data_IF_220366950993
#
_entry.id   IF_220366950993
#
_cell.length_a   1.000
_cell.length_b   1.000
_cell.length_c   1.000
_cell.angle_alpha   90.00
_cell.angle_beta   90.00
_cell.angle_gamma   90.00
#
_symmetry.space_group_name_H-M   'P 1'
#
loop_
_entity.id
_entity.type
_entity.pdbx_description
1 polymer ?
#
# COMPACT_ATOMS: atom_id res chain seq x y z
N UNK A 1 -10.51 27.65 1.76
CA UNK A 1 -10.62 27.52 2.65
C UNK A 1 -11.89 26.95 2.98
N UNK A 2 -11.94 25.81 3.83
CA UNK A 2 -13.53 25.73 3.99
C UNK A 2 -14.16 26.51 5.04
N UNK A 3 -15.27 27.26 4.92
CA UNK A 3 -16.42 27.41 5.83
C UNK A 3 -17.07 26.46 7.22
N UNK A 4 -17.59 27.62 8.14
CA UNK A 4 -18.53 26.41 9.35
C UNK A 4 -19.29 25.99 8.62
N UNK A 5 -20.01 26.23 7.77
CA UNK A 5 -21.11 25.11 6.94
C UNK A 5 -20.59 23.79 5.94
N UNK A 6 -19.04 24.06 5.76
CA UNK A 6 -18.52 22.97 4.87
C UNK A 6 -18.17 22.14 6.07
N UNK A 7 -17.52 22.34 6.98
CA UNK A 7 -16.93 21.56 8.09
C UNK A 7 -18.13 20.88 8.49
N UNK A 8 -19.69 21.43 8.64
CA UNK A 8 -20.93 20.50 8.96
C UNK A 8 -20.96 19.43 8.08
N UNK A 9 -21.39 19.44 6.93
CA UNK A 9 -21.50 19.03 5.66
C UNK A 9 -20.99 17.45 5.62
N UNK A 10 -19.03 18.06 6.23
CA UNK A 10 -18.21 17.12 5.54
C UNK A 10 -18.48 16.36 6.77
N UNK A 11 -18.70 16.30 8.02
CA UNK A 11 -18.66 16.00 9.27
C UNK A 11 -20.17 14.97 8.93
N UNK A 12 -20.94 15.46 8.92
CA UNK A 12 -22.20 14.41 8.22
C UNK A 12 -21.98 13.22 7.24
N UNK A 13 -21.42 14.02 6.18
CA UNK A 13 -21.24 13.01 5.02
C UNK A 13 -20.08 12.41 5.40
N UNK A 14 -19.03 12.46 6.36
CA UNK A 14 -17.83 11.21 6.56
C UNK A 14 -18.74 10.28 7.71
N UNK A 15 -19.28 10.59 8.74
CA UNK A 15 -19.87 9.79 9.71
C UNK A 15 -21.08 9.17 9.45
N UNK A 16 -22.04 9.56 8.58
CA UNK A 16 -23.10 8.15 7.88
C UNK A 16 -22.27 7.57 7.07
N UNK A 17 -21.32 7.41 6.33
CA UNK A 17 -20.74 6.82 5.42
C UNK A 17 -19.40 6.24 6.17
N UNK A 18 -19.60 6.63 7.53
CA UNK A 18 -18.68 5.55 8.43
C UNK A 18 -16.84 5.74 6.97
N UNK A 19 -16.17 6.97 6.76
CA UNK A 19 -15.75 6.90 6.15
C UNK A 19 -14.02 7.42 6.94
N UNK A 20 -13.40 6.44 6.83
CA UNK A 20 -11.75 5.91 7.56
C UNK A 20 -11.32 7.26 7.22
N UNK A 21 -10.54 7.81 8.49
CA UNK A 21 -9.64 9.37 8.51
C UNK A 21 -8.56 9.42 7.41
N UNK A 22 -7.72 8.21 6.64
CA UNK A 22 -6.95 8.56 5.76
C UNK A 22 -8.41 8.23 4.50
N UNK A 23 -9.26 8.40 4.49
CA UNK A 23 -10.35 8.27 3.08
C UNK A 23 -10.99 9.99 3.37
N UNK A 24 -11.10 9.88 4.28
CA UNK A 24 -11.71 11.86 4.86
C UNK A 24 -10.64 12.67 4.36
N UNK A 25 -9.26 12.55 4.54
CA UNK A 25 -8.39 13.17 4.29
C UNK A 25 -8.35 13.58 2.49
N UNK A 26 -8.59 12.25 1.61
CA UNK A 26 -8.58 12.20 0.18
C UNK A 26 -9.57 13.25 -0.19
N UNK A 27 -10.69 13.12 0.31
CA UNK A 27 -12.21 13.61 -0.06
C UNK A 27 -11.64 14.93 0.22
N UNK A 28 -11.38 15.61 2.01
CA UNK A 28 -10.67 16.90 1.85
C UNK A 28 -10.14 17.89 0.58
N UNK A 29 -9.38 17.09 0.15
CA UNK A 29 -8.62 17.31 -1.25
C UNK A 29 -9.52 17.60 -2.11
N UNK A 30 -9.94 16.56 -2.51
CA UNK A 30 -11.25 16.84 -3.97
C UNK A 30 -11.86 17.61 -3.72
N UNK A 31 -12.47 18.17 -2.76
CA UNK A 31 -13.43 19.44 -1.89
C UNK A 31 -12.55 20.78 -2.12
N UNK A 32 -11.26 20.68 -1.74
CA UNK A 32 -10.58 22.02 -1.96
C UNK A 32 -10.83 21.91 -3.06
N UNK A 33 -9.84 20.93 -4.19
CA UNK A 33 -9.76 21.35 -5.82
C UNK A 33 -11.16 22.12 -6.46
N UNK A 34 -12.59 21.26 -5.69
CA UNK A 34 -13.87 21.39 -6.73
C UNK A 34 -14.23 22.67 -6.02
N UNK A 35 -14.22 23.51 -4.97
CA UNK A 35 -14.20 25.06 -4.16
C UNK A 35 -13.18 25.76 -5.10
N UNK A 36 -11.92 25.96 -4.93
CA UNK A 36 -11.10 26.07 -5.92
C UNK A 36 -11.72 26.59 -6.94
N UNK A 37 -12.36 25.50 -8.04
CA UNK A 37 -12.46 26.16 -9.55
C UNK A 37 -13.73 26.55 -9.39
N UNK A 38 -14.60 26.36 -8.83
CA UNK A 38 -16.20 27.08 -8.76
C UNK A 38 -16.30 28.14 -8.27
N UNK A 39 -15.31 28.29 -7.45
CA UNK A 39 -15.22 29.54 -6.46
C UNK A 39 -16.41 29.68 -5.32
N UNK A 40 -17.35 29.06 -5.07
CA UNK A 40 -18.56 28.17 -4.44
C UNK A 40 -18.16 27.03 -2.95
N UNK A 41 -18.95 27.64 -1.79
CA UNK A 41 -18.68 26.69 -1.00
C UNK A 41 -19.45 25.25 -1.10
N UNK A 42 -19.12 23.96 -0.09
CA UNK A 42 -20.00 22.73 -0.42
C UNK A 42 -21.19 23.36 -0.39
N UNK A 43 -21.54 23.94 0.61
CA UNK A 43 -22.98 24.12 1.15
C UNK A 43 -24.07 24.57 -0.19
N UNK A 44 -23.33 25.67 -0.89
CA UNK A 44 -23.83 26.63 -1.83
C UNK A 44 -24.37 25.86 -2.75
N UNK A 45 -23.10 25.13 -3.09
CA UNK A 45 -23.32 24.24 -4.61
C UNK A 45 -23.77 23.07 -3.99
N UNK A 46 -24.80 22.43 -2.94
CA UNK A 46 -26.13 21.13 -2.50
C UNK A 46 -26.89 21.79 -2.70
N UNK A 47 -27.08 23.56 -2.52
CA UNK A 47 -28.71 24.23 -2.25
C UNK A 47 -28.64 24.58 -3.52
N UNK A 48 -27.64 24.65 -4.61
CA UNK A 48 -28.46 25.40 -5.86
C UNK A 48 -28.04 24.23 -6.82
N UNK A 49 -28.16 22.67 -5.95
CA UNK A 49 -28.46 21.75 -7.47
C UNK A 49 -29.76 21.60 -6.37
N UNK A 50 -30.26 21.31 -5.03
CA UNK A 50 -31.42 20.53 -4.95
C UNK A 50 -32.08 21.70 -5.27
N UNK A 51 -32.09 23.37 -5.28
CA UNK A 51 -33.03 24.05 -6.04
C UNK A 51 -33.47 23.82 -7.33
N UNK A 52 -32.29 23.20 -8.11
CA UNK A 52 -32.34 22.79 -9.69
C UNK A 52 -33.32 21.97 -9.75
N UNK A 53 -33.69 21.12 -8.89
CA UNK A 53 -34.19 19.46 -8.62
C UNK A 53 -35.48 20.04 -8.71
N UNK A 54 -35.65 20.44 -7.13
CA UNK A 54 -37.10 21.12 -6.69
C UNK A 54 -38.18 22.36 -8.01
N UNK A 55 -37.19 22.93 -8.74
CA UNK A 55 -37.56 23.45 -9.86
C UNK A 55 -37.56 22.78 -10.90
N UNK A 56 -37.73 21.43 -11.03
CA UNK A 56 -37.70 20.33 -11.98
C UNK A 56 -36.70 20.71 -13.61
N UNK A 57 -35.74 21.27 -13.02
CA UNK A 57 -34.51 21.79 -14.21
C UNK A 57 -34.13 20.52 -14.92
N UNK A 58 -33.92 20.24 -16.67
CA UNK A 58 -33.75 18.71 -16.58
C UNK A 58 -31.96 18.91 -16.55
N UNK A 59 -31.68 17.37 -16.41
CA UNK A 59 -30.42 17.26 -16.25
C UNK A 59 -29.62 18.35 -17.32
N UNK A 60 -29.95 18.22 -18.56
CA UNK A 60 -29.44 18.94 -20.04
C UNK A 60 -29.10 20.33 -19.84
N UNK A 61 -29.99 21.12 -18.89
CA UNK A 61 -30.40 22.60 -18.98
C UNK A 61 -29.36 22.68 -17.29
N UNK A 62 -28.60 22.28 -16.56
CA UNK A 62 -28.54 22.19 -15.21
C UNK A 62 -27.24 22.86 -15.28
N UNK A 63 -27.03 23.72 -14.29
CA UNK A 63 -25.91 24.02 -13.56
C UNK A 63 -24.65 23.30 -13.26
N UNK A 64 -25.19 22.24 -12.31
CA UNK A 64 -24.44 21.05 -11.57
C UNK A 64 -23.60 20.39 -13.24
N UNK A 65 -24.31 20.22 -13.73
CA UNK A 65 -23.39 19.51 -15.30
C UNK A 65 -22.81 19.80 -16.28
N UNK A 66 -22.71 21.36 -15.87
CA UNK A 66 -21.93 22.45 -16.89
C UNK A 66 -20.62 22.27 -15.61
N UNK A 67 -20.88 22.32 -14.08
CA UNK A 67 -19.46 22.48 -12.87
C UNK A 67 -19.11 21.21 -13.03
N UNK A 68 -20.02 19.91 -13.22
CA UNK A 68 -19.02 19.19 -13.42
C UNK A 68 -18.01 18.79 -14.43
N UNK A 69 -18.79 18.69 -15.91
CA UNK A 69 -18.32 18.53 -17.07
C UNK A 69 -16.97 19.34 -17.10
N UNK A 70 -17.07 21.09 -16.43
CA UNK A 70 -15.93 21.69 -16.62
C UNK A 70 -15.28 21.48 -15.80
N UNK A 71 -15.24 21.06 -14.77
CA UNK A 71 -14.04 20.81 -13.33
C UNK A 71 -13.35 19.37 -13.61
N UNK A 72 -14.04 18.37 -14.14
CA UNK A 72 -13.16 17.58 -15.09
C UNK A 72 -12.01 17.76 -16.04
N UNK A 73 -12.33 18.91 -17.16
CA UNK A 73 -11.74 19.86 -17.72
C UNK A 73 -10.35 20.56 -16.78
N UNK A 74 -10.96 20.84 -15.96
CA UNK A 74 -9.84 21.83 -15.26
C UNK A 74 -9.11 20.42 -14.68
N UNK A 75 -9.70 19.65 -14.24
CA UNK A 75 -8.92 18.84 -13.48
C UNK A 75 -7.29 17.90 -14.55
N UNK A 76 -8.12 17.54 -15.91
CA UNK A 76 -7.22 17.44 -16.71
C UNK A 76 -6.04 17.81 -17.49
N UNK A 77 -6.55 19.42 -17.57
CA UNK A 77 -5.09 20.29 -17.33
C UNK A 77 -4.05 20.28 -16.74
N UNK A 78 -4.35 19.89 -15.68
CA UNK A 78 -3.51 19.37 -14.34
C UNK A 78 -2.70 17.84 -13.49
N UNK A 79 -3.70 17.22 -13.73
CA UNK A 79 -3.74 16.14 -13.17
C UNK A 79 -3.52 14.67 -14.05
N UNK A 80 -2.33 13.44 -13.82
CA UNK A 80 -3.02 12.40 -14.62
C UNK A 80 -4.60 11.90 -14.64
N UNK A 81 -4.59 10.93 -15.65
CA UNK A 81 -5.97 10.66 -15.63
C UNK A 81 -6.18 9.87 -14.33
N UNK A 82 -5.25 8.56 -13.68
CA UNK A 82 -5.67 8.28 -12.59
C UNK A 82 -6.04 9.35 -11.30
N UNK A 83 -5.76 10.45 -11.34
CA UNK A 83 -6.04 11.51 -9.98
C UNK A 83 -7.33 11.97 -10.84
N UNK A 84 -7.19 12.05 -11.45
CA UNK A 84 -8.81 13.52 -12.48
C UNK A 84 -9.67 12.10 -12.01
N UNK A 85 -10.05 10.82 -12.15
CA UNK A 85 -10.73 9.83 -12.03
C UNK A 85 -11.10 9.69 -10.68
N UNK A 86 -10.18 9.43 -9.94
CA UNK A 86 -10.65 9.90 -8.23
C UNK A 86 -11.16 10.80 -7.54
N UNK A 87 -11.09 12.29 -8.30
CA UNK A 87 -10.82 13.38 -7.22
C UNK A 87 -12.18 13.83 -7.88
N UNK A 88 -12.62 13.27 -9.28
CA UNK A 88 -14.02 13.30 -9.93
C UNK A 88 -15.12 12.64 -9.48
N UNK A 89 -14.57 11.23 -9.32
CA UNK A 89 -15.31 10.03 -8.85
C UNK A 89 -16.14 10.24 -7.10
N UNK A 90 -14.87 10.86 -6.32
CA UNK A 90 -15.63 11.72 -5.15
C UNK A 90 -16.30 12.59 -5.59
N UNK A 91 -16.19 13.45 -5.90
CA UNK A 91 -17.56 14.85 -6.64
C UNK A 91 -18.51 14.12 -6.23
N UNK A 92 -18.77 13.22 -7.25
CA UNK A 92 -20.26 12.13 -7.63
C UNK A 92 -20.60 11.94 -6.32
N UNK A 93 -19.62 10.88 -5.74
CA UNK A 93 -19.82 10.37 -4.55
C UNK A 93 -20.87 11.28 -3.89
N UNK A 94 -20.49 12.24 -3.61
CA UNK A 94 -20.82 13.61 -2.86
C UNK A 94 -21.84 14.01 -3.16
N UNK A 95 -21.94 13.97 -3.69
CA UNK A 95 -23.59 14.56 -4.56
C UNK A 95 -24.71 13.84 -4.42
N UNK A 96 -24.37 12.60 -4.74
CA UNK A 96 -25.41 11.49 -5.02
C UNK A 96 -25.43 11.14 -3.38
N UNK A 97 -24.18 11.28 -2.24
CA UNK A 97 -25.09 10.63 -0.44
C UNK A 97 -26.09 11.95 -0.21
N UNK A 98 -26.25 12.85 -0.87
CA UNK A 98 -27.23 13.99 -0.35
C UNK A 98 -28.22 14.17 -1.40
N UNK A 99 -28.55 12.68 -1.97
CA UNK A 99 -29.58 12.24 -3.25
C UNK A 99 -29.52 13.15 -4.18
N UNK A 100 -28.47 14.37 -4.75
CA UNK A 100 -28.80 15.06 -5.79
C UNK A 100 -28.35 13.82 -7.26
N UNK A 101 -29.16 13.88 -7.86
CA UNK A 101 -29.25 13.11 -9.13
C UNK A 101 -28.18 13.88 -9.98
N UNK A 102 -27.21 12.89 -10.70
CA UNK A 102 -26.10 13.10 -11.31
C UNK A 102 -26.81 12.08 -12.55
N UNK A 103 -27.20 12.64 -13.68
CA UNK A 103 -27.12 12.11 -15.28
C UNK A 103 -26.25 12.11 -15.70
N UNK A 104 -26.95 11.63 -17.16
CA UNK A 104 -25.93 11.11 -18.37
C UNK A 104 -24.28 12.36 -18.19
N UNK A 105 -23.25 11.60 -17.97
CA UNK A 105 -21.69 12.80 -18.03
C UNK A 105 -20.90 11.64 -19.27
N UNK A 106 -20.41 12.63 -20.46
CA UNK A 106 -19.79 11.82 -21.21
C UNK A 106 -18.59 11.01 -21.09
N UNK A 107 -18.10 9.94 -21.32
CA UNK A 107 -16.99 9.54 -20.86
C UNK A 107 -15.74 10.35 -21.74
N UNK A 108 -14.56 10.35 -21.21
CA UNK A 108 -13.59 10.85 -21.37
C UNK A 108 -13.02 10.02 -22.66
N UNK A 109 -12.39 10.41 -23.77
CA UNK A 109 -11.60 9.73 -24.59
C UNK A 109 -9.99 9.17 -23.72
N UNK A 110 -10.27 8.24 -23.42
CA UNK A 110 -8.98 7.48 -23.16
C UNK A 110 -7.80 7.83 -23.48
N UNK A 111 -8.05 7.69 -24.98
CA UNK A 111 -6.77 7.96 -25.83
C UNK A 111 -5.89 9.59 -25.94
N UNK A 112 -7.02 10.09 -25.60
CA UNK A 112 -6.64 12.39 -25.71
C UNK A 112 -6.23 12.24 -23.77
N UNK A 113 -6.47 11.34 -23.02
CA UNK A 113 -5.81 11.86 -21.43
C UNK A 113 -4.60 11.79 -21.30
N UNK A 114 -3.83 12.26 -20.55
CA UNK A 114 -2.31 11.90 -20.06
C UNK A 114 -2.44 10.84 -18.93
N UNK A 115 -2.13 9.73 -19.54
CA UNK A 115 -1.99 8.45 -18.42
C UNK A 115 -0.28 8.32 -18.28
N UNK A 116 -0.76 7.97 -17.15
CA UNK A 116 1.08 7.09 -16.41
C UNK A 116 1.50 6.08 -17.50
N UNK A 117 2.79 6.07 -17.90
CA UNK A 117 3.18 5.10 -18.42
C UNK A 117 3.25 3.41 -17.89
N UNK A 118 2.78 2.68 -18.26
CA UNK A 118 2.80 1.25 -17.34
C UNK A 118 3.86 1.08 -17.16
N UNK A 119 4.18 0.23 -16.01
CA UNK A 119 5.51 -0.09 -15.21
C UNK A 119 5.46 -1.24 -16.15
N UNK A 120 6.80 -1.92 -16.75
CA UNK A 120 7.16 -3.14 -16.84
C UNK A 120 7.88 -3.72 -16.53
N UNK A 121 8.70 -4.80 -16.77
CA UNK A 121 9.55 -5.69 -16.12
C UNK A 121 10.73 -5.16 -15.58
N UNK A 122 11.12 -4.42 -16.57
CA UNK A 122 12.75 -4.18 -16.84
C UNK A 122 12.91 -2.45 -15.90
N UNK A 123 11.19 -2.24 -15.14
CA UNK A 123 10.98 -1.01 -14.44
C UNK A 123 11.19 -1.70 -13.23
N UNK A 124 10.82 -2.94 -12.59
CA UNK A 124 11.28 -3.55 -11.13
C UNK A 124 12.67 -3.63 -10.71
N UNK A 125 12.98 -3.39 -9.76
CA UNK A 125 14.76 -3.29 -9.24
C UNK A 125 15.24 -4.60 -9.37
N UNK A 126 16.66 -4.75 -10.16
CA UNK A 126 16.93 -6.30 -10.04
C UNK A 126 17.83 -6.51 -9.29
N UNK A 127 18.47 -7.75 -9.06
CA UNK A 127 19.10 -7.80 -7.68
C UNK A 127 20.50 -7.17 -7.63
N UNK A 128 21.09 -6.45 -8.71
CA UNK A 128 22.42 -5.64 -8.73
C UNK A 128 21.99 -4.69 -8.03
N UNK A 129 20.90 -3.90 -8.31
CA UNK A 129 20.11 -2.47 -8.42
C UNK A 129 20.09 -2.64 -6.40
N UNK A 130 19.39 -3.55 -6.17
CA UNK A 130 19.09 -4.18 -4.70
C UNK A 130 20.03 -4.37 -3.90
N UNK A 131 21.55 -4.82 -4.48
CA UNK A 131 22.66 -5.33 -3.37
C UNK A 131 23.26 -3.43 -3.52
N UNK A 132 23.24 -3.02 -4.62
CA UNK A 132 23.69 -1.51 -4.63
C UNK A 132 22.98 -0.83 -3.33
N UNK A 133 21.32 -0.73 -3.58
CA UNK A 133 20.91 -0.25 -2.46
C UNK A 133 21.37 -0.61 -0.67
N UNK A 134 21.43 -1.71 -0.45
CA UNK A 134 21.71 -2.56 0.18
C UNK A 134 23.19 -2.35 1.10
N UNK A 135 24.21 -1.84 0.13
CA UNK A 135 25.29 -1.08 0.64
C UNK A 135 25.35 0.82 1.40
N UNK A 136 24.27 1.43 1.02
CA UNK A 136 23.81 2.55 1.40
C UNK A 136 22.71 2.43 2.81
N UNK A 137 22.00 1.17 2.93
CA UNK A 137 20.90 0.73 3.73
C UNK A 137 21.48 0.92 5.44
N UNK A 138 21.24 1.47 6.33
CA UNK A 138 21.26 1.20 7.87
C UNK A 138 20.44 -0.17 7.93
N UNK A 139 20.68 -0.37 8.85
CA UNK A 139 20.90 -2.26 9.42
C UNK A 139 19.13 -2.53 9.42
N UNK A 140 18.14 -1.23 9.99
CA UNK A 140 16.81 -1.41 10.21
C UNK A 140 16.40 -1.45 8.08
N UNK A 141 16.62 -0.28 7.86
CA UNK A 141 16.45 -0.35 6.21
C UNK A 141 16.73 -1.74 5.14
N UNK A 142 17.56 -2.34 5.59
CA UNK A 142 18.21 -3.48 4.95
C UNK A 142 17.12 -4.75 5.43
N UNK A 143 17.26 -4.74 6.93
CA UNK A 143 16.28 -5.73 7.05
C UNK A 143 14.39 -5.38 6.67
N UNK A 144 14.46 -3.96 6.68
CA UNK A 144 12.63 -3.89 5.88
C UNK A 144 12.84 -4.43 3.95
N UNK A 145 13.95 -4.00 3.51
CA UNK A 145 14.20 -4.29 2.34
C UNK A 145 14.15 -5.55 1.81
N UNK A 146 14.59 -6.40 2.55
CA UNK A 146 14.65 -7.99 2.67
C UNK A 146 13.86 -8.78 2.76
N UNK A 147 13.14 -8.34 3.66
CA UNK A 147 12.01 -9.01 4.47
C UNK A 147 11.17 -8.72 3.00
N UNK A 148 10.44 -7.54 2.81
CA UNK A 148 9.64 -7.27 1.61
C UNK A 148 9.82 -7.74 0.26
N UNK A 149 10.84 -7.99 0.45
CA UNK A 149 10.99 -8.13 -1.27
C UNK A 149 11.37 -10.00 -1.24
N UNK A 150 11.82 -10.50 0.00
CA UNK A 150 11.17 -12.43 0.13
C UNK A 150 9.76 -12.59 1.04
N UNK A 151 9.02 -11.44 1.49
CA UNK A 151 7.92 -11.77 1.78
C UNK A 151 6.68 -11.38 1.07
N UNK A 152 6.73 -10.41 -0.17
CA UNK A 152 5.81 -9.69 -0.77
C UNK A 152 4.89 -8.90 0.18
N UNK A 153 5.26 -8.62 1.98
CA UNK A 153 4.46 -8.07 2.22
C UNK A 153 4.15 -6.43 2.34
N UNK A 154 3.02 -5.64 2.33
CA UNK A 154 2.54 -4.62 1.57
C UNK A 154 2.93 -3.42 2.83
N UNK A 155 3.47 -2.49 3.00
CA UNK A 155 4.64 -1.21 3.50
C UNK A 155 3.59 -1.13 5.13
N UNK A 156 2.29 -1.29 5.20
CA UNK A 156 1.82 -1.06 6.37
C UNK A 156 1.73 -2.33 7.35
N UNK A 157 1.18 -3.24 6.67
CA UNK A 157 1.76 -4.67 7.03
C UNK A 157 3.15 -5.33 7.51
N UNK A 158 4.13 -4.55 7.48
CA UNK A 158 5.44 -4.57 7.56
C UNK A 158 5.38 -3.60 8.62
N UNK A 159 4.75 -2.93 8.54
CA UNK A 159 5.28 -1.72 9.96
C UNK A 159 4.44 -2.36 10.96
N UNK A 160 3.91 -2.93 11.18
CA UNK A 160 2.64 -3.38 12.02
C UNK A 160 3.15 -4.62 12.33
N UNK A 161 4.05 -5.39 12.27
CA UNK A 161 4.46 -6.53 12.82
C UNK A 161 5.47 -6.16 14.12
N UNK A 162 4.88 -7.34 14.98
CA UNK A 162 5.81 -7.04 16.32
C UNK A 162 6.73 -7.93 16.60
N UNK A 163 7.32 -7.61 17.52
CA UNK A 163 8.64 -8.53 18.30
C UNK A 163 7.79 -10.03 18.37
N UNK A 164 6.55 -10.04 18.98
CA UNK A 164 6.04 -11.16 18.85
C UNK A 164 5.50 -11.86 17.92
N UNK A 165 4.97 -10.93 16.68
CA UNK A 165 4.90 -11.74 15.23
C UNK A 165 5.98 -12.50 15.02
N UNK A 166 7.23 -12.01 15.38
CA UNK A 166 8.75 -12.14 15.10
C UNK A 166 9.13 -13.70 15.67
N UNK A 167 8.66 -13.99 17.02
CA UNK A 167 9.46 -14.87 17.93
C UNK A 167 8.29 -16.21 17.40
N UNK A 168 6.81 -15.92 17.00
CA UNK A 168 6.26 -16.99 16.89
C UNK A 168 6.29 -17.14 15.23
N UNK A 169 6.46 -16.51 14.75
CA UNK A 169 6.94 -17.21 13.26
C UNK A 169 7.77 -17.60 13.33
N UNK A 170 8.94 -17.67 14.02
CA UNK A 170 10.30 -18.39 13.93
C UNK A 170 10.51 -19.18 15.30
N UNK A 171 9.03 -19.85 16.17
CA UNK A 171 9.10 -20.63 17.23
C UNK A 171 9.65 -21.82 16.79
N UNK A 172 9.48 -22.51 15.54
CA UNK A 172 10.29 -23.87 14.93
C UNK A 172 11.95 -24.15 14.93
N UNK A 173 12.56 -23.20 14.87
CA UNK A 173 13.83 -22.85 14.88
C UNK A 173 14.73 -22.28 16.37
N UNK A 174 13.76 -21.98 17.29
CA UNK A 174 14.86 -22.04 18.79
C UNK A 174 13.85 -22.23 20.24
N UNK A 175 14.70 -22.43 20.76
CA UNK A 175 13.77 -22.97 22.35
C UNK A 175 13.18 -22.00 23.01
N UNK A 176 12.82 -21.00 22.60
CA UNK A 176 12.43 -19.75 23.52
C UNK A 176 13.45 -19.13 23.85
N UNK A 177 13.14 -18.08 25.28
CA UNK A 177 13.73 -17.40 25.37
C UNK A 177 13.73 -15.92 25.25
N UNK A 178 14.80 -14.74 25.66
CA UNK A 178 14.76 -13.17 24.91
C UNK A 178 15.38 -13.03 23.48
N UNK A 179 14.65 -11.91 23.16
CA UNK A 179 14.87 -11.85 21.79
C UNK A 179 16.36 -11.55 21.21
N UNK A 180 17.06 -11.72 22.09
CA UNK A 180 19.03 -11.46 21.89
C UNK A 180 19.38 -12.55 21.59
N UNK A 181 19.13 -13.66 22.66
CA UNK A 181 19.62 -15.39 22.55
C UNK A 181 18.88 -15.81 21.31
N UNK A 182 17.19 -15.61 20.87
CA UNK A 182 16.39 -16.21 19.75
C UNK A 182 17.56 -15.80 18.43
N UNK A 183 17.62 -14.37 18.59
CA UNK A 183 18.51 -13.76 17.78
C UNK A 183 19.76 -14.31 17.21
N UNK A 184 20.20 -14.78 18.55
CA UNK A 184 21.81 -15.09 18.17
C UNK A 184 21.58 -16.54 17.86
N UNK A 185 20.79 -17.90 18.20
CA UNK A 185 20.67 -18.57 17.82
C UNK A 185 20.11 -18.82 15.89
N UNK A 186 18.98 -17.97 15.49
CA UNK A 186 19.04 -18.02 14.58
C UNK A 186 19.52 -17.10 13.87
N UNK A 187 20.83 -16.69 13.79
CA UNK A 187 21.80 -16.02 13.15
C UNK A 187 22.78 -16.98 12.36
N UNK A 188 23.02 -18.31 13.18
CA UNK A 188 24.20 -19.29 13.26
C UNK A 188 23.00 -20.15 11.79
N UNK A 189 22.06 -20.06 11.56
CA UNK A 189 21.08 -21.14 10.77
C UNK A 189 20.87 -20.12 9.03
N UNK A 190 21.04 -20.85 8.60
CA UNK A 190 20.87 -20.72 7.14
C UNK A 190 19.60 -21.33 6.41
N UNK A 191 18.99 -22.04 7.06
CA UNK A 191 17.87 -23.02 6.48
C UNK A 191 16.64 -22.30 7.72
N UNK A 192 16.47 -21.23 8.41
CA UNK A 192 15.05 -20.56 8.30
C UNK A 192 14.10 -19.69 7.60
N UNK A 193 12.68 -20.21 7.73
CA UNK A 193 11.97 -20.18 6.81
C UNK A 193 10.65 -19.83 7.61
N UNK A 194 10.64 -18.65 8.39
CA UNK A 194 9.22 -18.09 9.14
C UNK A 194 8.14 -18.06 8.36
N UNK A 195 7.29 -18.50 9.71
CA UNK A 195 5.65 -18.65 9.01
C UNK A 195 5.02 -17.33 9.71
N UNK A 196 5.10 -16.32 9.09
CA UNK A 196 4.02 -15.14 9.64
C UNK A 196 2.69 -15.14 9.02
N UNK A 197 2.06 -15.06 10.28
CA UNK A 197 0.61 -15.14 10.36
C UNK A 197 0.00 -13.74 9.97
N UNK A 198 -0.40 -12.69 8.88
CA UNK A 198 0.04 -11.73 8.91
C UNK A 198 -2.21 -10.87 8.71
N UNK A 199 -2.35 -10.03 9.46
CA UNK A 199 -3.42 -9.22 9.06
C UNK A 199 -3.48 -8.51 8.49
N UNK A 200 -4.28 -8.61 7.12
CA UNK A 200 -4.12 -7.74 5.62
C UNK A 200 -5.22 -6.25 6.04
N UNK A 201 -4.56 -4.91 6.80
CA UNK A 201 -5.64 -4.11 6.82
C UNK A 201 -6.59 -3.63 6.12
N UNK A 202 -6.30 -3.66 4.89
CA UNK A 202 -7.46 -3.36 3.96
C UNK A 202 -8.39 -4.15 3.89
N UNK A 203 -8.58 -5.48 4.07
CA UNK A 203 -10.06 -6.41 4.06
C UNK A 203 -10.07 -7.00 5.00
N UNK A 204 -9.87 -6.71 6.31
CA UNK A 204 -9.04 -7.11 7.73
C UNK A 204 -9.15 -8.40 7.45
N UNK A 205 -8.67 -9.43 6.66
CA UNK A 205 -8.91 -10.54 6.66
C UNK A 205 -6.80 -11.33 6.84
N UNK A 206 -6.63 -12.40 7.11
CA UNK A 206 -5.57 -13.25 7.84
C UNK A 206 -5.01 -14.08 6.50
N UNK A 207 -4.17 -13.88 6.08
CA UNK A 207 -3.26 -14.09 5.16
C UNK A 207 -1.70 -14.86 6.18
N UNK A 208 -1.33 -15.62 5.37
CA UNK A 208 0.39 -16.50 5.60
C UNK A 208 1.30 -16.40 4.69
N UNK A 209 2.90 -15.76 4.98
CA UNK A 209 3.49 -15.68 4.04
C UNK A 209 5.45 -15.58 4.90
N UNK A 210 5.76 -15.92 3.99
CA UNK A 210 7.54 -16.39 4.80
C UNK A 210 8.28 -15.57 4.11
N UNK A 211 9.82 -15.54 4.57
CA UNK A 211 10.79 -14.53 4.49
C UNK A 211 12.46 -15.33 4.36
N UNK A 212 12.89 -15.33 3.60
CA UNK A 212 14.30 -15.89 3.25
C UNK A 212 14.94 -15.69 4.36
N UNK A 213 15.86 -16.93 4.53
CA UNK A 213 17.03 -17.20 5.51
C UNK A 213 17.95 -15.38 5.47
N UNK A 214 18.14 -15.01 4.51
CA UNK A 214 19.09 -13.79 4.35
C UNK A 214 18.30 -12.72 5.34
N UNK A 215 16.73 -12.68 4.78
CA UNK A 215 16.06 -12.10 5.99
C UNK A 215 15.53 -11.67 7.28
N UNK A 216 15.86 -13.02 7.28
CA UNK A 216 16.13 -13.24 8.54
C UNK A 216 17.37 -13.28 9.70
N UNK A 217 18.36 -12.85 9.18
CA UNK A 217 19.54 -12.96 9.59
C UNK A 217 19.97 -11.25 9.39
N UNK A 218 19.19 -10.63 8.65
CA UNK A 218 19.23 -9.44 8.23
C UNK A 218 18.03 -8.49 9.53
N UNK A 219 16.78 -9.14 10.33
CA UNK A 219 16.23 -8.85 11.32
C UNK A 219 16.74 -9.07 12.75
N UNK A 220 17.34 -10.24 12.24
CA UNK A 220 18.85 -10.04 13.81
C UNK A 220 19.11 -9.05 14.18
N UNK A 221 20.30 -9.20 13.03
CA UNK A 221 21.47 -8.28 13.49
C UNK A 221 20.60 -7.03 13.61
N UNK A 222 19.50 -6.21 13.11
CA UNK A 222 19.29 -4.97 13.17
C UNK A 222 18.68 -4.90 14.75
N UNK A 223 17.81 -6.05 15.16
CA UNK A 223 17.54 -6.38 16.93
C UNK A 223 19.05 -6.10 17.66
N UNK A 224 20.15 -6.53 17.24
CA UNK A 224 20.97 -7.22 17.87
C UNK A 224 21.23 -6.10 18.11
N UNK A 225 21.76 -4.67 16.84
CA UNK A 225 22.54 -3.57 16.85
C UNK A 225 21.26 -2.49 17.56
N UNK A 226 20.54 -2.58 17.61
CA UNK A 226 19.39 -1.36 17.40
C UNK A 226 19.52 -0.64 19.17
N UNK A 227 20.34 -1.08 20.03
CA UNK A 227 20.42 -0.22 21.15
C UNK A 227 18.79 -0.54 22.07
N UNK A 228 18.39 -1.59 21.68
CA UNK A 228 16.75 -1.28 22.55
C UNK A 228 16.52 -2.22 23.66
N UNK A 229 16.21 -1.78 24.55
CA UNK A 229 15.88 -3.06 25.47
C UNK A 229 14.98 -3.65 25.60
N UNK A 230 15.21 -4.45 25.68
CA UNK A 230 13.95 -5.91 25.33
C UNK A 230 13.68 -6.42 26.74
N UNK A 231 14.17 -6.32 28.04
CA UNK A 231 14.13 -6.99 29.32
C UNK A 231 12.84 -6.91 29.81
N UNK A 232 12.14 -5.95 29.61
CA UNK A 232 10.91 -5.57 30.33
C UNK A 232 9.68 -5.79 29.40
N UNK A 233 9.05 -7.04 28.84
CA UNK A 233 8.15 -7.27 28.58
C UNK A 233 7.98 -6.61 27.33
N UNK A 234 8.35 -6.21 26.12
CA UNK A 234 8.47 -5.39 25.24
C UNK A 234 7.62 -6.16 23.53
N UNK A 235 7.20 -7.52 24.06
CA UNK A 235 6.84 -7.85 22.59
C UNK A 235 6.16 -7.43 21.84
N UNK A 236 5.39 -6.59 22.59
CA UNK A 236 4.06 -5.87 21.60
C UNK A 236 4.81 -4.68 20.63
N UNK A 237 5.74 -4.27 21.24
CA UNK A 237 6.59 -3.33 20.49
C UNK A 237 6.75 -3.73 18.65
N UNK A 238 6.57 -2.65 17.90
CA UNK A 238 6.93 -3.20 16.42
C UNK A 238 8.03 -3.37 16.15
N UNK A 239 8.24 -4.61 15.43
CA UNK A 239 9.68 -4.84 14.97
C UNK A 239 10.35 -4.17 14.39
N UNK A 240 10.09 -3.35 13.53
CA UNK A 240 10.83 -2.56 12.84
C UNK A 240 10.47 -0.80 13.20
N UNK A 241 11.22 -0.35 14.13
CA UNK A 241 11.02 0.79 15.24
C UNK A 241 11.17 2.26 13.91
N UNK A 242 9.66 2.35 13.02
CA UNK A 242 9.97 3.19 11.99
C UNK A 242 8.64 3.72 11.50
N UNK A 243 8.35 4.87 11.68
CA UNK A 243 7.04 5.19 11.27
C UNK A 243 7.18 5.24 9.68
N UNK A 244 5.96 5.76 8.96
CA UNK A 244 5.47 5.81 7.25
C UNK A 244 6.03 7.15 6.80
N UNK A 245 6.36 7.97 7.45
CA UNK A 245 7.05 9.15 6.52
C UNK A 245 8.59 9.25 6.66
N UNK A 246 8.82 8.83 8.03
CA UNK A 246 10.53 8.11 8.10
C UNK A 246 11.03 7.51 6.90
N UNK A 247 9.83 6.14 6.93
CA UNK A 247 9.99 4.82 5.90
C UNK A 247 10.10 5.55 4.70
N UNK A 248 8.87 6.64 4.03
CA UNK A 248 9.48 6.66 2.73
C UNK A 248 10.79 7.81 2.73
N UNK A 249 11.08 8.88 3.58
CA UNK A 249 12.15 9.31 3.36
C UNK A 249 13.24 8.60 3.15
N UNK A 250 13.13 7.39 4.08
CA UNK A 250 14.53 6.49 3.96
C UNK A 250 14.53 6.34 2.23
N UNK A 251 13.59 5.52 1.60
CA UNK A 251 13.32 4.77 0.80
C UNK A 251 13.79 5.94 -0.41
N UNK A 252 13.66 7.31 -0.29
CA UNK A 252 13.84 8.10 -1.26
C UNK A 252 15.63 8.27 -1.34
N UNK A 253 15.92 8.79 0.36
CA UNK A 253 17.66 8.80 0.36
C UNK A 253 18.18 7.97 -0.53
N UNK A 254 18.04 6.40 -0.14
CA UNK A 254 18.83 5.05 -0.78
C UNK A 254 18.45 5.19 -2.35
N UNK A 255 17.22 5.22 -2.75
CA UNK A 255 17.18 5.58 -4.68
C UNK A 255 17.66 6.84 -5.05
N UNK A 256 18.09 7.49 -4.51
CA UNK A 256 19.32 8.87 -4.84
C UNK A 256 20.59 8.37 -4.83
N UNK A 257 21.17 7.55 -3.24
CA UNK A 257 22.54 6.87 -3.47
C UNK A 257 23.04 5.87 -4.18
N UNK A 258 21.77 4.84 -4.37
CA UNK A 258 22.34 4.04 -5.26
C UNK A 258 21.72 4.33 -7.34
N UNK A 259 21.11 5.81 -7.38
CA UNK A 259 21.62 5.80 -8.53
C UNK A 259 19.93 5.11 -9.70
N UNK A 260 18.99 4.52 -8.41
CA UNK A 260 17.58 4.14 -9.17
C UNK A 260 16.79 5.08 -10.21
N UNK A 261 16.84 5.99 -10.07
CA UNK A 261 16.30 7.16 -10.85
C UNK A 261 14.77 6.98 -10.81
N UNK A 262 13.53 7.59 -11.19
CA UNK A 262 12.42 7.52 -11.51
C UNK A 262 11.68 6.19 -12.34
N UNK A 263 10.64 5.57 -12.08
CA UNK A 263 9.69 4.94 -13.12
C UNK A 263 8.12 5.70 -12.78
N UNK A 264 7.41 5.87 -13.61
CA UNK A 264 6.56 6.96 -13.73
C UNK A 264 6.18 8.01 -12.66
N UNK A 265 7.17 8.73 -12.73
CA UNK A 265 6.95 9.54 -11.89
C UNK A 265 7.60 9.36 -10.43
N UNK A 266 7.33 8.04 -9.90
CA UNK A 266 7.99 7.97 -8.81
C UNK A 266 9.36 7.09 -8.38
N UNK A 267 9.85 7.04 -7.35
CA UNK A 267 11.19 6.44 -7.05
C UNK A 267 10.79 4.89 -7.26
N UNK A 268 12.08 4.23 -7.81
CA UNK A 268 12.27 2.71 -8.56
C UNK A 268 12.06 2.03 -7.16
N UNK A 269 13.37 2.81 -6.57
CA UNK A 269 13.17 1.73 -4.66
C UNK A 269 12.00 2.47 -4.00
N UNK A 270 11.08 1.77 -3.35
CA UNK A 270 10.07 1.98 -2.51
C UNK A 270 9.38 0.53 -2.44
N UNK A 271 8.51 0.21 -1.05
CA UNK A 271 8.13 -0.63 -0.69
C UNK A 271 7.18 -1.67 -1.83
N UNK A 272 6.33 -0.54 -2.61
CA UNK A 272 5.52 -1.30 -3.69
C UNK A 272 6.16 -2.19 -4.93
N UNK A 273 7.35 -1.61 -5.53
CA UNK A 273 8.16 -1.65 -6.24
C UNK A 273 8.97 -3.18 -5.58
N UNK A 274 9.15 -3.47 -4.17
CA UNK A 274 9.88 -4.38 -3.59
C UNK A 274 8.72 -5.72 -3.42
N UNK A 275 7.25 -5.14 -3.39
CA UNK A 275 6.49 -6.40 -3.62
C UNK A 275 5.99 -6.47 -4.85
N UNK A 276 6.12 -5.94 -5.75
CA UNK A 276 5.99 -6.04 -7.34
C UNK A 276 7.20 -7.64 -7.61
N UNK A 277 8.68 -6.63 -7.31
CA UNK A 277 9.90 -7.92 -7.10
C UNK A 277 9.36 -9.45 -6.74
N UNK A 278 9.05 -9.61 -5.54
CA UNK A 278 8.24 -10.69 -5.01
C UNK A 278 7.64 -11.14 -6.18
N UNK A 279 6.44 -10.76 -6.54
CA UNK A 279 6.04 -11.52 -7.31
C UNK A 279 6.04 -11.63 -9.14
N UNK A 280 6.61 -11.20 -9.30
CA UNK A 280 7.58 -11.39 -10.85
C UNK A 280 8.48 -12.09 -10.90
N UNK A 281 9.10 -12.28 -9.35
CA UNK A 281 10.50 -13.31 -9.54
C UNK A 281 9.62 -14.73 -9.39
N UNK A 282 8.72 -14.81 -8.44
CA UNK A 282 8.15 -16.01 -8.12
C UNK A 282 7.05 -16.65 -9.09
N UNK A 283 6.95 -15.62 -10.06
CA UNK A 283 5.90 -15.98 -11.47
C UNK A 283 7.19 -16.45 -12.51
N UNK A 284 7.98 -15.76 -12.86
CA UNK A 284 9.09 -15.67 -13.67
C UNK A 284 9.73 -17.58 -13.24
N UNK A 285 9.78 -17.92 -11.99
CA UNK A 285 10.08 -18.84 -11.35
C UNK A 285 9.49 -20.13 -11.51
N UNK A 286 8.14 -19.73 -12.44
CA UNK A 286 7.04 -20.75 -12.41
C UNK A 286 5.77 -20.96 -11.52
N UNK A 287 5.95 -20.39 -10.34
CA UNK A 287 4.32 -20.10 -9.05
C UNK A 287 3.50 -19.89 -10.05
N UNK A 288 2.58 -20.42 -9.54
CA UNK A 288 1.08 -20.12 -9.77
C UNK A 288 0.84 -18.54 -9.66
N UNK A 289 0.03 -17.32 -10.27
CA UNK A 289 -0.81 -16.27 -10.12
C UNK A 289 -1.42 -16.56 -8.25
N UNK A 290 -1.95 -17.44 -8.38
CA UNK A 290 -2.92 -17.95 -6.71
C UNK A 290 -1.65 -18.05 -6.01
N UNK A 291 -1.11 -18.91 -5.36
CA UNK A 291 0.27 -18.84 -5.11
C UNK A 291 0.85 -17.61 -4.41
N UNK A 292 0.98 -16.97 -4.92
CA UNK A 292 1.83 -15.60 -5.15
C UNK A 292 0.77 -14.64 -4.38
N UNK A 293 -0.77 -14.66 -5.10
CA UNK A 293 -1.82 -13.87 -4.26
C UNK A 293 -1.94 -13.96 -2.81
N UNK A 294 -1.71 -15.41 -2.59
CA UNK A 294 -1.89 -16.11 -1.20
C UNK A 294 -1.15 -16.09 -0.72
N UNK A 295 0.08 -15.81 -0.69
CA UNK A 295 1.35 -14.96 -0.14
C UNK A 295 1.34 -13.58 0.09
N UNK A 296 0.90 -12.69 -0.63
CA UNK A 296 0.76 -11.39 -0.93
C UNK A 296 -0.82 -11.43 -0.35
N UNK A 297 -1.35 -11.96 0.16
CA UNK A 297 -3.04 -11.81 0.97
C UNK A 297 -3.78 -10.84 -0.22
N UNK A 298 -3.86 -11.06 -1.61
CA UNK A 298 -4.48 -10.85 -2.25
C UNK A 298 -5.76 -11.19 -2.59
N UNK A 299 -6.47 -10.34 -1.90
CA UNK A 299 -8.02 -10.88 -2.28
C UNK A 299 -8.71 -11.44 -3.68
N UNK A 300 -8.68 -12.67 -3.28
CA UNK A 300 -9.50 -13.55 -4.68
C UNK A 300 -10.93 -13.08 -4.91
N UNK A 301 -11.68 -13.11 -5.48
CA UNK A 301 -13.11 -13.65 -5.57
C UNK A 301 -13.80 -13.91 -3.93
N UNK A 302 -14.90 -13.43 -3.54
CA UNK A 302 -15.23 -14.07 -2.27
C UNK A 302 -16.08 -15.55 -2.32
N UNK A 303 -16.24 -15.65 -3.53
CA UNK A 303 -17.08 -17.08 -3.29
C UNK A 303 -15.22 -18.30 -3.38
N UNK A 304 -14.64 -18.10 -4.31
CA UNK A 304 -13.10 -18.89 -4.31
C UNK A 304 -12.33 -18.91 -2.49
N UNK A 305 -12.57 -17.76 -2.00
CA UNK A 305 -12.18 -17.75 -0.51
C UNK A 305 -12.46 -18.31 0.24
N UNK A 306 -13.86 -18.34 0.12
CA UNK A 306 -14.64 -19.19 1.37
C UNK A 306 -14.64 -20.79 1.51
N UNK A 307 -14.05 -21.37 0.20
CA UNK A 307 -14.38 -22.83 -0.01
C UNK A 307 -13.47 -23.67 -0.18
N UNK A 308 -11.89 -22.65 -0.44
CA UNK A 308 -10.19 -23.13 -0.52
C UNK A 308 -9.43 -22.16 0.33
N UNK A 309 -9.15 -22.99 1.44
CA UNK A 309 -8.31 -22.38 2.36
C UNK A 309 -7.17 -23.75 2.15
N UNK A 310 -5.91 -23.09 1.70
CA UNK A 310 -4.66 -23.92 1.49
C UNK A 310 -4.42 -23.94 3.33
N UNK A 311 -3.69 -25.08 3.67
CA UNK A 311 -2.55 -24.93 4.81
C UNK A 311 -1.43 -24.24 4.40
N UNK A 312 -1.09 -23.64 6.26
CA UNK A 312 -0.04 -22.88 5.83
C UNK A 312 1.32 -23.25 5.49
N UNK A 313 1.56 -24.89 6.07
CA UNK A 313 2.45 -25.51 6.09
C UNK A 313 2.76 -26.30 4.10
N UNK A 314 1.35 -26.43 3.19
CA UNK A 314 1.96 -26.74 2.00
C UNK A 314 1.71 -25.50 1.47
N UNK A 315 1.77 -23.82 2.01
CA UNK A 315 2.01 -23.10 1.27
C UNK A 315 3.34 -22.64 1.56
N UNK A 316 4.07 -22.77 2.67
CA UNK A 316 5.43 -23.21 2.87
C UNK A 316 6.66 -23.74 1.97
N UNK A 317 5.85 -25.06 1.89
CA UNK A 317 6.91 -26.09 0.55
C UNK A 317 6.39 -25.24 -0.69
N UNK A 318 5.85 -24.63 -0.77
CA UNK A 318 5.43 -24.42 -2.20
C UNK A 318 6.53 -23.14 -2.51
N UNK A 319 6.51 -22.32 -1.04
CA UNK A 319 7.25 -21.17 -1.12
C UNK A 319 9.03 -21.49 -1.30
N UNK A 320 9.06 -22.34 -0.14
CA UNK A 320 10.84 -22.91 -0.32
C UNK A 320 11.17 -23.67 -1.85
N UNK A 321 10.50 -24.11 -2.69
CA UNK A 321 10.65 -24.78 -3.56
C UNK A 321 11.20 -23.45 -4.59
N UNK A 322 10.36 -21.69 -4.40
CA UNK A 322 10.79 -21.17 -5.05
C UNK A 322 11.56 -19.82 -4.22
N UNK A 323 12.04 -20.19 -3.77
CA UNK A 323 12.50 -18.76 -2.56
C UNK A 323 13.77 -18.37 -3.22
N UNK A 324 14.78 -19.51 -3.90
CA UNK A 324 15.95 -18.97 -4.26
C UNK A 324 15.91 -17.61 -5.09
N UNK A 325 14.96 -17.29 -5.96
CA UNK A 325 14.93 -16.58 -6.83
C UNK A 325 14.22 -15.66 -6.58
N UNK A 326 14.31 -14.86 -5.35
CA UNK A 326 14.16 -14.08 -4.35
C UNK A 326 15.56 -13.55 -3.42
N UNK A 327 16.61 -14.66 -3.87
CA UNK A 327 18.10 -14.34 -2.95
C UNK A 327 18.60 -12.95 -3.78
N UNK A 328 18.65 -12.08 -2.97
CA UNK A 328 19.52 -11.08 -3.16
C UNK A 328 21.25 -11.05 -2.95
N UNK A 329 21.45 -11.50 -1.91
CA UNK A 329 23.17 -11.28 -1.73
C UNK A 329 23.71 -12.46 -1.92
N UNK A 330 23.11 -13.68 -1.82
CA UNK A 330 23.69 -14.41 -3.13
C UNK A 330 23.89 -14.22 -4.23
N UNK A 331 25.00 -15.05 -4.99
CA UNK A 331 25.41 -14.84 -6.65
C UNK A 331 24.52 -16.23 -7.20
N UNK A 332 23.65 -16.48 -7.64
CA UNK A 332 23.23 -17.55 -8.20
C UNK A 332 23.66 -18.05 -9.39
#
# INVERSE_FOLDING_TARGET
MFNKKDLEIMDTFFTERCISKRTQYGYHNAFSLYIQYTGMHLHDLLMEADLEEENGIRWKKSKLKVKLIGFRGWLQEKYKYSTLKIMFGRIKTFYNHFEIEIGFIPKLNEKAVNKSEPITYDDIPDNVLLRDCLEYATPLMAAIILYQTSSGCARRETLNLTIQDFIEATKEYHNGGDIKSICVDLITRNDVVPTFKIKRQKTNKFYYTFCSPEAVTAICKYLLTSGRDFNKGHNHYQLFKINLDYLNDNFCELNEKCGAGKVAGMNRIRSHMLRKFHASRLYNDGMSIDKIDALQGRAKDNTHSAYFKESPEKLKEVYIEHMDCLSIMEEV
#
